data_IF_031715488656
#
_entry.id   IF_031715488656
#
_cell.length_a   1.000
_cell.length_b   1.000
_cell.length_c   1.000
_cell.angle_alpha   90.00
_cell.angle_beta   90.00
_cell.angle_gamma   90.00
#
_symmetry.space_group_name_H-M   'P 1'
#
loop_
_entity.id
_entity.type
_entity.pdbx_description
1 polymer ?
#
# COMPACT_ATOMS: atom_id res chain seq x y z
N UNK A 1 -1.15 -4.34 -25.71
CA UNK A 1 -0.99 -3.81 -25.31
C UNK A 1 0.40 -4.27 -24.39
N UNK A 2 0.79 -3.79 -23.31
CA UNK A 2 2.24 -4.29 -22.62
C UNK A 2 0.95 -4.70 -20.98
N UNK A 3 1.99 -6.19 -20.63
CA UNK A 3 0.78 -6.99 -19.38
C UNK A 3 0.93 -5.45 -18.65
N UNK A 4 0.07 -5.84 -17.04
CA UNK A 4 0.19 -5.49 -16.41
C UNK A 4 -0.43 -6.12 -15.02
N UNK A 5 0.32 -6.12 -14.06
CA UNK A 5 0.68 -7.07 -12.72
C UNK A 5 -0.23 -6.23 -11.94
N UNK A 6 -1.37 -6.05 -11.68
CA UNK A 6 -2.01 -5.45 -10.60
C UNK A 6 -3.08 -6.45 -9.45
N UNK A 7 -3.19 -6.31 -8.59
CA UNK A 7 -3.44 -7.19 -7.26
C UNK A 7 -3.20 -6.24 -6.15
N UNK A 8 -4.48 -6.67 -5.27
CA UNK A 8 -4.57 -6.41 -3.61
C UNK A 8 -4.59 -4.76 -3.64
N UNK A 9 -5.38 -4.28 -4.31
CA UNK A 9 -5.51 -2.79 -4.73
C UNK A 9 -6.89 -2.04 -3.36
N UNK A 10 -6.80 -1.17 -2.71
CA UNK A 10 -8.23 -0.42 -2.28
C UNK A 10 -8.50 0.75 -2.99
N UNK A 11 -9.77 0.65 -3.21
CA UNK A 11 -10.54 1.60 -4.43
C UNK A 11 -11.30 2.16 -3.10
N UNK A 12 -11.30 3.72 -3.11
CA UNK A 12 -12.10 4.74 -2.42
C UNK A 12 -12.94 5.83 -2.60
N UNK A 13 -13.87 5.76 -2.34
CA UNK A 13 -14.61 7.19 -3.07
C UNK A 13 -14.59 7.09 -4.30
N UNK A 14 -14.90 6.44 -5.40
CA UNK A 14 -15.06 6.65 -7.26
C UNK A 14 -14.06 6.25 -7.48
N UNK A 15 -13.09 5.76 -6.80
CA UNK A 15 -11.52 5.25 -7.72
C UNK A 15 -12.11 3.90 -8.02
N UNK A 16 -11.61 3.78 -9.51
CA UNK A 16 -11.72 2.36 -10.23
C UNK A 16 -10.73 1.40 -10.26
N UNK A 17 -11.29 0.40 -9.82
CA UNK A 17 -10.46 -0.92 -10.40
C UNK A 17 -9.92 -0.85 -11.36
N UNK A 18 -9.01 -1.79 -11.64
CA UNK A 18 -8.65 -2.71 -13.12
C UNK A 18 -9.93 -4.03 -13.11
N UNK A 19 -10.00 -3.84 -14.36
CA UNK A 19 -11.21 -4.51 -14.39
C UNK A 19 -10.72 -6.14 -14.90
N UNK A 20 -9.72 -6.70 -14.73
CA UNK A 20 -8.75 -8.08 -14.43
C UNK A 20 -8.30 -8.19 -13.68
N UNK A 21 -8.17 -7.20 -12.11
CA UNK A 21 -7.69 -7.68 -11.50
C UNK A 21 -8.70 -8.68 -10.51
N UNK A 22 -7.97 -9.53 -9.84
CA UNK A 22 -8.48 -10.68 -9.34
C UNK A 22 -9.04 -10.37 -8.04
N UNK A 23 -8.17 -9.43 -7.07
CA UNK A 23 -8.39 -9.24 -5.59
C UNK A 23 -7.83 -7.96 -4.99
N UNK A 24 -9.28 -6.87 -4.90
CA UNK A 24 -9.68 -6.03 -4.64
C UNK A 24 -10.27 -5.84 -3.27
N UNK A 25 -10.23 -4.39 -2.81
CA UNK A 25 -11.90 -3.67 -2.17
C UNK A 25 -12.12 -2.48 -2.96
N UNK A 26 -13.19 -2.07 -2.74
CA UNK A 26 -13.44 -1.39 -3.69
C UNK A 26 -15.08 -0.71 -3.18
N UNK A 27 -14.66 0.65 -2.46
CA UNK A 27 -16.48 1.29 -1.81
C UNK A 27 -16.07 2.57 -2.47
N UNK A 28 -17.49 2.79 -2.15
CA UNK A 28 -17.98 4.60 -2.48
C UNK A 28 -17.81 5.70 -1.01
N UNK A 29 -17.03 4.92 0.11
CA UNK A 29 -17.00 5.19 0.82
C UNK A 29 -15.75 6.43 1.43
N UNK A 30 -15.91 7.64 1.49
CA UNK A 30 -14.62 8.85 1.32
C UNK A 30 -14.00 8.72 2.91
N UNK A 31 -12.82 8.46 2.72
CA UNK A 31 -11.69 8.23 3.65
C UNK A 31 -11.58 9.22 4.62
N UNK A 32 -11.99 10.29 3.92
CA UNK A 32 -11.90 11.75 4.75
C UNK A 32 -9.82 11.87 4.38
N UNK A 33 -9.50 11.61 4.08
CA UNK A 33 -7.78 11.69 3.70
C UNK A 33 -7.63 13.21 3.88
N UNK A 34 -6.71 13.56 5.23
CA UNK A 34 -6.69 14.93 4.73
C UNK A 34 -4.86 15.06 5.47
N UNK A 35 -4.07 15.76 5.38
CA UNK A 35 -2.82 15.94 5.97
C UNK A 35 -2.90 17.37 6.27
N UNK A 36 -2.16 17.19 7.62
CA UNK A 36 -2.03 19.02 8.58
C UNK A 36 -0.30 18.88 8.77
N UNK A 37 -0.19 20.47 8.86
CA UNK A 37 1.04 20.64 9.71
C UNK A 37 0.71 21.16 11.06
N UNK A 38 1.71 20.71 11.92
CA UNK A 38 1.08 21.28 13.12
C UNK A 38 2.67 21.76 13.63
N UNK A 39 2.63 22.29 15.02
CA UNK A 39 4.20 22.40 15.87
C UNK A 39 5.08 21.30 15.64
N UNK A 40 4.59 20.45 15.77
CA UNK A 40 5.75 18.90 16.27
C UNK A 40 6.00 18.02 15.45
N UNK A 41 4.91 18.22 14.33
CA UNK A 41 5.61 17.88 13.08
C UNK A 41 3.60 17.77 11.74
N UNK A 42 3.72 16.98 11.19
CA UNK A 42 2.71 16.51 9.92
C UNK A 42 2.15 15.21 10.37
N UNK A 43 0.83 15.14 9.87
CA UNK A 43 -0.16 14.28 10.14
C UNK A 43 -1.18 13.95 9.00
N UNK A 44 -1.26 12.91 8.90
CA UNK A 44 -2.33 12.22 8.29
C UNK A 44 -3.37 11.74 9.02
N UNK A 45 -4.33 12.25 8.38
CA UNK A 45 -5.74 11.84 9.02
C UNK A 45 -6.34 10.95 7.89
N UNK A 46 -7.34 9.85 8.24
CA UNK A 46 -7.79 9.06 7.43
C UNK A 46 -8.91 7.98 8.05
N UNK A 47 -10.13 7.74 7.23
CA UNK A 47 -11.02 6.65 8.04
C UNK A 47 -11.09 5.27 7.32
N UNK A 48 -10.69 4.51 8.18
CA UNK A 48 -10.80 3.21 7.53
C UNK A 48 -11.67 2.23 7.42
N UNK A 49 -12.14 1.93 6.55
CA UNK A 49 -13.78 0.91 6.76
C UNK A 49 -12.78 -0.52 7.36
N UNK A 50 -13.34 -1.43 8.01
CA UNK A 50 -12.72 -2.42 8.90
C UNK A 50 -12.86 -3.68 7.38
N UNK A 51 -13.26 -3.42 6.76
CA UNK A 51 -13.29 -4.49 5.74
C UNK A 51 -12.08 -4.03 4.52
N UNK A 52 -11.79 -2.99 4.34
CA UNK A 52 -10.60 -3.31 3.64
C UNK A 52 -9.55 -3.40 4.52
N UNK A 53 -9.23 -3.77 5.93
CA UNK A 53 -8.25 -4.34 6.47
C UNK A 53 -7.81 -5.74 6.18
N UNK A 54 -9.24 -6.14 5.40
CA UNK A 54 -9.10 -8.09 5.43
C UNK A 54 -8.55 -8.30 3.71
N UNK A 55 -8.22 -7.62 3.34
CA UNK A 55 -7.54 -7.52 1.63
C UNK A 55 -6.23 -8.86 2.06
N UNK A 56 -6.63 -9.76 1.58
CA UNK A 56 -5.36 -11.19 1.94
C UNK A 56 -4.09 -10.40 0.97
N UNK A 57 -3.85 -9.43 1.41
CA UNK A 57 -1.97 -8.67 0.64
C UNK A 57 -0.84 -9.37 1.06
N UNK A 58 0.23 -9.52 0.90
CA UNK A 58 1.33 -10.22 0.87
C UNK A 58 2.46 -9.16 0.95
N UNK A 59 3.61 -9.52 1.97
CA UNK A 59 5.16 -8.71 1.30
C UNK A 59 5.70 -9.31 0.29
N UNK A 60 6.04 -8.03 -0.42
CA UNK A 60 6.46 -8.16 -2.11
C UNK A 60 7.93 -8.61 -2.17
N UNK A 61 8.55 -9.05 -2.54
CA UNK A 61 10.22 -9.59 -2.94
C UNK A 61 10.58 -9.47 -4.42
N UNK A 62 11.59 -9.20 -5.04
CA UNK A 62 12.43 -9.48 -6.31
C UNK A 62 11.57 -10.48 -6.98
N UNK A 63 11.14 -12.02 -6.42
CA UNK A 63 10.68 -12.90 -6.86
C UNK A 63 9.13 -12.92 -7.16
N UNK A 64 8.88 -12.19 -6.35
CA UNK A 64 6.99 -11.97 -6.69
C UNK A 64 6.84 -10.25 -7.53
N UNK A 65 7.98 -9.79 -7.81
CA UNK A 65 7.50 -8.61 -9.19
C UNK A 65 8.42 -9.45 -10.68
N UNK A 66 7.23 -9.07 -11.38
CA UNK A 66 7.79 -9.62 -13.23
C UNK A 66 8.67 -8.49 -13.85
N UNK A 67 9.67 -9.23 -14.14
CA UNK A 67 10.62 -8.41 -14.96
C UNK A 67 10.23 -7.81 -15.93
N UNK A 68 10.90 -6.12 -16.03
CA UNK A 68 10.42 -5.35 -17.31
C UNK A 68 10.93 -5.91 -18.64
N UNK A 69 9.95 -6.28 -19.49
CA UNK A 69 10.08 -6.50 -20.74
C UNK A 69 11.28 -6.44 -21.44
N UNK A 70 11.27 -4.76 -21.46
CA UNK A 70 12.33 -4.03 -22.28
C UNK A 70 13.93 -3.81 -22.13
N UNK A 71 13.70 -3.97 -20.32
CA UNK A 71 15.10 -3.68 -20.31
C UNK A 71 15.82 -5.11 -19.85
N UNK A 72 15.01 -5.93 -19.34
CA UNK A 72 15.07 -7.67 -18.96
C UNK A 72 15.71 -7.16 -17.56
N UNK A 73 15.52 -6.17 -17.15
CA UNK A 73 16.30 -6.04 -15.62
C UNK A 73 15.08 -6.03 -13.83
N UNK A 74 15.57 -6.98 -13.21
CA UNK A 74 14.84 -7.03 -11.95
C UNK A 74 14.48 -5.85 -11.23
N UNK A 75 13.84 -6.16 -10.12
CA UNK A 75 13.88 -4.77 -9.14
C UNK A 75 14.18 -5.18 -8.45
N UNK A 76 16.09 -4.71 -7.88
CA UNK A 76 16.72 -5.48 -6.86
C UNK A 76 17.69 -4.16 -6.20
N UNK A 77 18.84 -4.30 -4.96
CA UNK A 77 18.80 -3.16 -4.40
C UNK A 77 20.25 -2.61 -4.97
N UNK A 78 20.81 -1.63 -4.86
CA UNK A 78 21.90 -0.19 -5.41
C UNK A 78 22.99 -2.00 -5.85
N UNK A 79 23.24 -3.36 -5.06
CA UNK A 79 24.41 -3.75 -5.12
C UNK A 79 23.92 -5.19 -5.97
N UNK A 80 22.92 -5.47 -6.22
CA UNK A 80 22.26 -6.63 -6.83
C UNK A 80 21.72 -7.83 -6.12
N UNK A 81 21.67 -7.09 -4.67
CA UNK A 81 21.07 -8.10 -3.97
C UNK A 81 19.24 -8.26 -3.79
N UNK A 82 18.38 -9.38 -3.50
CA UNK A 82 17.26 -9.34 -3.97
C UNK A 82 16.41 -8.30 -2.80
N UNK A 83 15.56 -7.03 -2.91
CA UNK A 83 14.36 -6.49 -2.55
C UNK A 83 13.67 -7.07 -2.04
N UNK A 84 13.47 -7.30 -0.38
CA UNK A 84 12.02 -7.78 0.21
C UNK A 84 11.91 -6.12 0.86
N UNK A 85 9.95 -5.60 0.32
CA UNK A 85 9.40 -4.65 0.59
C UNK A 85 8.83 -5.02 2.32
N UNK A 86 8.90 -5.32 3.28
CA UNK A 86 8.66 -5.58 4.81
C UNK A 86 8.80 -4.14 5.39
N UNK A 87 8.89 -3.75 5.54
CA UNK A 87 9.09 -2.13 5.88
C UNK A 87 8.33 -1.24 5.43
N UNK A 88 7.62 -0.34 6.57
CA UNK A 88 6.36 0.27 5.88
C UNK A 88 7.15 1.64 5.93
N UNK A 89 6.36 2.78 5.91
CA UNK A 89 6.95 4.54 5.50
C UNK A 89 7.41 4.66 6.55
N UNK A 90 6.99 4.78 8.02
CA UNK A 90 7.35 4.72 9.10
C UNK A 90 8.59 3.97 9.59
N UNK A 91 9.19 2.84 9.10
CA UNK A 91 10.41 2.12 8.82
C UNK A 91 9.87 0.69 9.64
N UNK A 92 8.46 0.98 10.27
CA UNK A 92 8.19 -0.37 10.87
C UNK A 92 8.23 -2.16 10.01
N UNK A 93 8.59 -2.81 11.10
CA UNK A 93 8.57 -4.23 10.26
C UNK A 93 6.75 -4.82 9.60
N UNK A 94 6.43 -4.69 8.60
CA UNK A 94 5.19 -5.25 8.16
C UNK A 94 4.78 -6.45 8.41
N UNK A 95 3.52 -6.36 9.14
CA UNK A 95 2.68 -8.11 9.19
C UNK A 95 2.97 -9.28 8.14
N UNK A 96 2.85 -10.53 8.29
CA UNK A 96 3.28 -11.74 7.66
C UNK A 96 1.69 -11.19 6.45
N UNK A 97 0.56 -10.95 6.51
CA UNK A 97 -0.79 -10.15 6.02
C UNK A 97 -0.40 -8.61 6.03
N UNK A 98 0.53 -8.00 5.18
CA UNK A 98 0.19 -6.55 5.14
C UNK A 98 -1.08 -5.07 5.19
N UNK A 99 -0.76 -4.73 5.97
CA UNK A 99 -1.66 -3.53 5.71
C UNK A 99 -2.26 -3.13 4.50
N UNK A 100 -3.37 -2.86 3.80
CA UNK A 100 -2.97 -2.44 2.51
C UNK A 100 -2.41 -1.08 2.20
N UNK A 101 -1.53 -0.22 1.59
CA UNK A 101 -1.25 0.60 1.75
C UNK A 101 0.09 1.51 2.33
N UNK A 102 0.85 2.34 2.72
CA UNK A 102 2.07 2.57 3.00
C UNK A 102 2.25 2.41 4.66
N UNK A 103 1.59 2.22 5.47
CA UNK A 103 1.75 2.50 6.87
C UNK A 103 1.04 0.90 7.51
N UNK A 104 1.52 0.87 8.30
CA UNK A 104 1.04 -0.42 9.29
C UNK A 104 -0.11 -0.09 10.28
N UNK A 105 -0.28 -1.13 11.29
CA UNK A 105 -0.95 -0.70 12.45
C UNK A 105 -2.36 0.01 12.43
N UNK A 106 -3.07 0.45 11.57
CA UNK A 106 -4.09 1.00 10.67
C UNK A 106 -5.18 0.23 11.69
N UNK A 107 -6.16 0.79 12.06
CA UNK A 107 -7.00 0.91 12.52
C UNK A 107 -8.53 0.64 11.87
N UNK A 108 -9.71 -0.07 12.07
CA UNK A 108 -10.99 0.52 11.91
C UNK A 108 -11.78 1.96 12.21
N UNK A 109 -11.96 2.61 11.79
CA UNK A 109 -12.41 4.32 12.01
C UNK A 109 -11.37 5.52 11.78
N UNK A 110 -11.49 6.19 12.53
CA UNK A 110 -10.55 7.02 12.35
C UNK A 110 -8.68 7.07 12.73
N UNK A 111 -7.99 7.66 12.08
CA UNK A 111 -6.78 7.10 12.51
C UNK A 111 -6.17 9.08 12.04
N UNK A 112 -4.92 9.10 13.22
CA UNK A 112 -4.70 9.62 13.08
C UNK A 112 -2.70 9.89 12.96
N UNK A 113 -1.88 9.64 12.05
CA UNK A 113 -0.95 9.25 12.13
C UNK A 113 0.29 10.35 11.88
N UNK A 114 1.21 10.33 12.74
CA UNK A 114 2.71 11.18 12.48
C UNK A 114 3.59 11.24 11.44
N UNK A 115 3.90 11.98 9.92
CA UNK A 115 4.08 11.31 8.75
C UNK A 115 5.80 11.78 9.05
N UNK A 116 5.61 12.94 9.58
CA UNK A 116 6.53 14.07 9.53
C UNK A 116 7.33 14.60 10.57
N UNK A 117 8.82 14.89 11.04
CA UNK A 117 9.04 15.65 12.54
C UNK A 117 9.49 16.74 11.70
#
# INVERSE_FOLDING_TARGET
>A
TQPAYINKNVYLNGAKPFNRENCNFVSDADPKVQVTSEEDGVYLHIYVEPDMLKLPTTILKTEDIEMVRITEAAFENPDGSQIILDRDFLGNQRAAVPTPGPIEGLKAGENRIKIFK
#
